data_IF_743431073901
#
_entry.id   IF_743431073901
#
_cell.length_a   1.000
_cell.length_b   1.000
_cell.length_c   1.000
_cell.angle_alpha   90.00
_cell.angle_beta   90.00
_cell.angle_gamma   90.00
#
_symmetry.space_group_name_H-M   'P 1'
#
loop_
_entity.id
_entity.type
_entity.pdbx_description
1 polymer ?
#
# COMPACT_ATOMS: atom_id res chain seq x y z
N UNK A 1 9.34 -0.11 -31.51
CA UNK A 1 8.79 0.03 -30.21
C UNK A 1 8.65 -0.71 -29.56
N UNK A 2 8.81 -0.75 -28.09
CA UNK A 2 8.07 -1.78 -27.48
C UNK A 2 6.64 -1.70 -27.33
N UNK A 3 5.97 -2.58 -27.46
CA UNK A 3 4.69 -2.92 -27.92
C UNK A 3 3.69 -3.89 -26.83
N UNK A 4 2.66 -3.61 -26.11
CA UNK A 4 2.27 -4.46 -25.28
C UNK A 4 2.08 -6.36 -25.47
N UNK A 5 2.34 -7.16 -24.95
CA UNK A 5 1.83 -8.48 -25.01
C UNK A 5 0.79 -8.96 -25.44
N UNK A 6 0.38 -9.10 -26.45
CA UNK A 6 -1.38 -9.10 -26.73
C UNK A 6 -2.06 -10.69 -25.81
N UNK A 7 -1.12 -11.44 -25.28
CA UNK A 7 -1.54 -12.59 -24.70
C UNK A 7 -1.61 -12.01 -23.43
N UNK A 8 -0.31 -11.55 -22.40
CA UNK A 8 -0.27 -10.80 -21.01
C UNK A 8 -1.68 -10.03 -21.34
N UNK A 9 -1.62 -8.99 -22.14
CA UNK A 9 -2.91 -8.41 -21.95
C UNK A 9 -3.95 -8.91 -22.06
N UNK A 10 -4.27 -9.55 -21.86
CA UNK A 10 -5.43 -10.72 -21.95
C UNK A 10 -5.79 -11.54 -20.86
N UNK A 11 -4.35 -12.42 -19.95
CA UNK A 11 -4.05 -12.87 -19.52
C UNK A 11 -4.43 -11.73 -18.15
N UNK A 12 -4.16 -10.20 -18.67
CA UNK A 12 -4.04 -9.68 -16.99
C UNK A 12 -5.55 -8.99 -17.15
N UNK A 13 -6.25 -9.27 -18.21
CA UNK A 13 -7.88 -8.72 -17.99
C UNK A 13 -8.50 -9.70 -16.99
N UNK A 14 -7.77 -10.86 -17.87
CA UNK A 14 -8.77 -12.42 -16.78
C UNK A 14 -8.52 -11.99 -15.36
N UNK A 15 -7.14 -12.07 -15.09
CA UNK A 15 -6.49 -11.90 -13.92
C UNK A 15 -7.21 -10.79 -12.51
N UNK A 16 -7.34 -9.57 -13.40
CA UNK A 16 -8.01 -8.45 -13.20
C UNK A 16 -9.40 -8.80 -13.14
N UNK A 17 -10.33 -9.58 -13.62
CA UNK A 17 -11.58 -9.87 -13.47
C UNK A 17 -11.77 -10.61 -12.20
N UNK A 18 -10.87 -11.92 -12.19
CA UNK A 18 -10.78 -12.78 -11.23
C UNK A 18 -10.66 -12.38 -10.07
N UNK A 19 -9.35 -11.66 -9.82
CA UNK A 19 -9.11 -10.51 -8.74
C UNK A 19 -10.05 -9.86 -7.73
N UNK A 20 -10.91 -9.00 -8.77
CA UNK A 20 -12.13 -7.86 -8.53
C UNK A 20 -12.80 -8.98 -7.73
N UNK A 21 -13.26 -10.05 -8.23
CA UNK A 21 -14.77 -10.76 -8.48
C UNK A 21 -14.07 -11.37 -6.55
N UNK A 22 -12.56 -12.14 -5.97
CA UNK A 22 -12.50 -12.31 -5.15
C UNK A 22 -12.39 -11.26 -4.07
N UNK A 23 -11.98 -9.97 -4.65
CA UNK A 23 -11.70 -8.63 -3.54
C UNK A 23 -13.96 -8.42 -3.16
N UNK A 24 -14.74 -8.76 -4.17
CA UNK A 24 -15.95 -8.36 -3.62
C UNK A 24 -16.14 -9.56 -2.83
N UNK A 25 -16.04 -10.76 -3.00
CA UNK A 25 -16.47 -11.81 -2.21
C UNK A 25 -15.86 -11.41 -0.69
N UNK A 26 -14.38 -11.20 -0.67
CA UNK A 26 -13.81 -11.16 0.70
C UNK A 26 -14.74 -10.00 1.18
N UNK A 27 -14.96 -9.17 0.41
CA UNK A 27 -15.72 -8.13 1.08
C UNK A 27 -17.09 -7.97 1.62
N UNK A 28 -18.16 -9.04 0.51
CA UNK A 28 -19.09 -9.77 1.47
C UNK A 28 -19.08 -10.49 2.27
N UNK A 29 -17.64 -11.73 2.18
CA UNK A 29 -17.77 -11.97 3.59
C UNK A 29 -17.34 -11.39 5.29
N UNK A 30 -16.81 -10.07 4.70
CA UNK A 30 -16.40 -9.70 6.04
C UNK A 30 -17.23 -8.47 6.57
N UNK A 31 -18.70 -8.41 5.43
CA UNK A 31 -19.22 -7.58 6.06
C UNK A 31 -20.46 -8.51 6.79
N UNK A 32 -20.66 -9.50 6.34
CA UNK A 32 -21.16 -10.35 6.65
C UNK A 32 -20.84 -10.70 8.62
N UNK A 33 -19.66 -11.14 8.03
CA UNK A 33 -19.05 -11.07 9.30
C UNK A 33 -19.18 -10.40 10.44
N UNK A 34 -18.95 -8.89 10.12
CA UNK A 34 -19.40 -7.72 11.08
C UNK A 34 -20.88 -7.97 11.54
N UNK A 35 -21.96 -7.75 10.79
CA UNK A 35 -23.44 -7.98 10.57
C UNK A 35 -23.96 -8.68 11.83
N UNK A 36 -23.49 -10.13 11.47
CA UNK A 36 -23.68 -11.31 12.42
C UNK A 36 -22.84 -10.77 14.13
N UNK A 37 -22.28 -10.20 13.97
CA UNK A 37 -21.60 -9.59 15.54
C UNK A 37 -22.24 -8.19 15.86
N UNK A 38 -23.04 -7.62 14.92
CA UNK A 38 -23.44 -6.49 15.31
C UNK A 38 -25.36 -6.88 15.40
N UNK A 39 -25.63 -7.60 14.88
CA UNK A 39 -27.02 -7.87 15.23
C UNK A 39 -27.36 -9.47 15.94
N UNK A 40 -26.26 -10.09 16.05
CA UNK A 40 -26.79 -11.04 17.00
C UNK A 40 -26.21 -10.78 18.24
N UNK A 41 -26.73 -11.57 19.53
CA UNK A 41 -25.93 -11.58 21.09
C UNK A 41 -24.42 -11.88 21.03
N UNK A 42 -23.61 -13.05 19.85
CA UNK A 42 -22.78 -13.45 19.91
C UNK A 42 -21.28 -12.21 20.61
N UNK A 43 -22.07 -11.40 20.51
CA UNK A 43 -20.27 -9.96 20.72
C UNK A 43 -20.65 -10.09 21.65
N UNK A 44 -21.52 -9.82 22.38
CA UNK A 44 -22.38 -9.51 24.13
C UNK A 44 -21.88 -10.74 24.78
N UNK A 45 -22.49 -12.05 24.60
CA UNK A 45 -21.83 -13.87 24.44
C UNK A 45 -20.60 -13.41 24.61
N UNK A 46 -19.56 -13.11 24.30
CA UNK A 46 -18.07 -13.39 24.04
C UNK A 46 -17.13 -12.27 24.69
N UNK A 47 -17.68 -11.11 25.15
CA UNK A 47 -17.52 -9.90 25.46
C UNK A 47 -17.97 -10.40 27.26
N UNK A 48 -18.89 -11.22 27.61
CA UNK A 48 -19.39 -11.42 29.12
C UNK A 48 -18.56 -12.85 29.73
N UNK A 49 -17.64 -12.73 28.96
CA UNK A 49 -16.94 -14.17 29.37
C UNK A 49 -15.72 -13.37 29.37
N UNK A 50 -14.87 -12.04 28.82
CA UNK A 50 -13.74 -11.76 29.45
C UNK A 50 -13.48 -11.03 30.51
N UNK A 51 -12.25 -10.69 30.87
CA UNK A 51 -11.87 -10.40 32.47
C UNK A 51 -12.66 -9.10 32.67
N UNK A 52 -12.41 -8.27 33.76
CA UNK A 52 -13.68 -7.26 33.88
C UNK A 52 -12.88 -5.66 33.64
N UNK A 53 -11.90 -5.95 33.75
CA UNK A 53 -10.80 -4.77 32.93
C UNK A 53 -11.29 -4.83 31.63
N UNK A 54 -11.69 -2.87 31.06
CA UNK A 54 -12.07 -3.10 29.79
C UNK A 54 -11.07 -2.96 28.88
N UNK A 55 -9.96 -2.42 29.41
CA UNK A 55 -8.89 -2.26 28.89
C UNK A 55 -8.38 -4.00 27.90
N UNK A 56 -7.78 -4.38 29.20
CA UNK A 56 -7.47 -6.22 28.63
C UNK A 56 -8.19 -6.92 27.75
N UNK A 57 -9.99 -6.77 28.54
CA UNK A 57 -10.91 -7.22 27.58
C UNK A 57 -11.19 -7.07 26.32
N UNK A 58 -11.09 -5.63 26.11
CA UNK A 58 -10.54 -5.23 24.33
C UNK A 58 -9.93 -5.65 23.79
N UNK A 59 -8.55 -6.47 24.29
CA UNK A 59 -7.49 -6.28 23.58
C UNK A 59 -7.71 -7.92 23.30
N UNK A 60 -8.54 -8.34 24.18
CA UNK A 60 -8.09 -10.29 24.06
C UNK A 60 -9.80 -10.23 22.81
N UNK A 61 -10.88 -9.32 23.42
CA UNK A 61 -11.86 -9.72 21.99
C UNK A 61 -11.27 -8.76 21.00
N UNK A 62 -10.44 -8.34 20.58
CA UNK A 62 -9.81 -8.35 18.91
C UNK A 62 -8.67 -9.06 19.09
N UNK A 63 -8.07 -10.11 19.79
CA UNK A 63 -7.50 -11.05 19.46
C UNK A 63 -8.39 -12.32 19.08
N UNK A 64 -9.44 -12.25 19.54
CA UNK A 64 -10.22 -12.83 19.37
C UNK A 64 -11.20 -13.33 17.87
N UNK A 65 -11.45 -11.62 17.67
CA UNK A 65 -12.11 -11.45 16.33
C UNK A 65 -10.88 -11.64 15.63
N UNK A 66 -9.85 -10.99 15.61
CA UNK A 66 -8.69 -11.03 14.04
C UNK A 66 -8.96 -13.04 14.02
N UNK A 67 -8.50 -13.77 15.16
CA UNK A 67 -8.65 -15.22 14.62
C UNK A 67 -9.83 -15.80 14.37
N UNK A 68 -10.93 -15.34 14.40
CA UNK A 68 -12.08 -15.66 13.98
C UNK A 68 -12.35 -15.47 12.64
N UNK A 69 -12.03 -13.92 12.40
CA UNK A 69 -12.00 -13.53 10.67
C UNK A 69 -10.98 -14.08 9.83
N UNK A 70 -9.75 -14.45 10.59
CA UNK A 70 -8.82 -15.06 9.78
C UNK A 70 -9.31 -16.40 9.28
N UNK A 71 -10.04 -16.87 9.99
CA UNK A 71 -10.53 -18.51 9.86
C UNK A 71 -11.50 -18.31 8.86
N UNK A 72 -12.28 -17.28 9.26
CA UNK A 72 -13.35 -17.41 8.21
C UNK A 72 -13.08 -16.46 6.75
N UNK A 73 -11.97 -15.87 6.66
CA UNK A 73 -11.33 -15.54 5.14
C UNK A 73 -10.09 -16.19 4.58
N UNK A 74 -9.53 -17.22 4.98
CA UNK A 74 -8.41 -18.01 4.94
C UNK A 74 -8.64 -18.43 3.77
N UNK A 75 -9.59 -19.25 3.25
CA UNK A 75 -9.56 -19.82 2.19
C UNK A 75 -9.72 -18.80 0.92
N UNK A 76 -10.19 -17.45 1.26
CA UNK A 76 -10.01 -16.14 0.47
C UNK A 76 -8.82 -15.56 -0.24
N UNK A 77 -8.14 -15.54 1.02
CA UNK A 77 -6.76 -15.53 1.66
C UNK A 77 -5.73 -15.87 0.17
N UNK A 78 -6.04 -17.62 1.05
CA UNK A 78 -5.34 -18.59 -0.42
C UNK A 78 -5.45 -18.16 -1.56
N UNK A 79 -6.60 -17.81 -1.74
CA UNK A 79 -6.74 -18.21 -3.35
C UNK A 79 -6.91 -16.50 -4.25
N UNK A 80 -6.79 -15.45 -3.37
CA UNK A 80 -6.18 -14.39 -3.73
C UNK A 80 -4.61 -13.89 -3.59
N UNK A 81 -3.67 -14.97 -2.58
CA UNK A 81 -2.06 -14.38 -2.49
C UNK A 81 -1.68 -15.70 -2.74
N UNK A 82 -2.12 -16.74 -3.15
CA UNK A 82 -1.02 -17.81 -3.34
C UNK A 82 -1.94 -18.09 -4.97
N UNK A 83 -2.95 -19.06 -4.81
CA UNK A 83 -3.69 -20.04 -5.61
C UNK A 83 -3.83 -19.10 -7.13
N UNK A 84 -4.31 -17.95 -7.37
CA UNK A 84 -4.45 -17.24 -8.23
C UNK A 84 -3.71 -16.42 -8.80
N UNK A 85 -2.03 -16.00 -8.22
CA UNK A 85 -1.02 -15.44 -8.64
C UNK A 85 -0.44 -16.49 -9.18
N UNK A 86 -0.40 -17.44 -8.31
CA UNK A 86 0.63 -19.42 -9.40
C UNK A 86 0.28 -19.00 -10.18
N UNK A 87 -1.59 -19.36 -10.73
CA UNK A 87 -2.02 -20.11 -11.84
C UNK A 87 -1.38 -19.24 -13.05
N UNK A 88 -1.32 -17.64 -13.15
CA UNK A 88 -1.05 -16.65 -14.02
C UNK A 88 0.67 -16.57 -13.68
N UNK A 89 1.15 -17.52 -13.15
CA UNK A 89 3.07 -17.50 -12.79
C UNK A 89 3.74 -16.23 -12.46
N UNK A 90 2.68 -15.36 -11.17
CA UNK A 90 3.23 -14.20 -10.59
C UNK A 90 3.64 -14.73 -9.13
N UNK A 91 3.26 -15.67 -8.52
CA UNK A 91 4.19 -16.00 -7.34
C UNK A 91 4.50 -17.61 -7.29
N UNK A 92 5.81 -17.73 -6.73
CA UNK A 92 6.84 -19.12 -6.75
C UNK A 92 6.11 -19.32 -5.38
N UNK A 93 5.81 -19.07 -4.70
CA UNK A 93 5.84 -19.63 -3.51
C UNK A 93 4.92 -20.76 -3.41
N UNK A 94 5.21 -22.11 -2.36
CA UNK A 94 4.86 -23.11 -1.87
C UNK A 94 3.61 -22.46 -0.92
N UNK A 95 3.14 -23.09 -0.64
CA UNK A 95 1.67 -23.41 0.58
C UNK A 95 2.58 -23.11 1.82
N UNK A 96 3.15 -23.55 2.20
CA UNK A 96 4.39 -23.65 3.70
C UNK A 96 4.50 -22.03 3.75
N UNK A 97 5.21 -22.34 2.50
CA UNK A 97 5.79 -20.59 2.51
C UNK A 97 5.03 -19.10 2.31
N UNK A 98 3.58 -19.08 1.63
CA UNK A 98 2.82 -18.39 1.64
C UNK A 98 1.74 -18.69 3.29
N UNK A 99 1.98 -19.41 3.81
CA UNK A 99 1.33 -19.82 5.42
C UNK A 99 2.21 -19.07 6.40
N UNK A 100 3.44 -18.98 5.87
CA UNK A 100 4.77 -18.60 7.22
C UNK A 100 4.42 -17.42 6.98
N UNK A 101 4.44 -16.54 5.60
CA UNK A 101 4.40 -14.93 5.59
C UNK A 101 2.71 -14.43 6.02
N UNK A 102 2.33 -15.42 5.93
CA UNK A 102 0.49 -15.18 6.62
C UNK A 102 0.31 -15.00 8.17
N UNK A 103 1.07 -16.35 8.67
CA UNK A 103 0.97 -16.29 9.91
C UNK A 103 1.89 -14.93 11.15
N UNK A 104 3.07 -15.01 9.96
CA UNK A 104 3.95 -13.99 10.34
C UNK A 104 3.23 -12.22 10.18
N UNK A 105 2.52 -12.11 9.23
CA UNK A 105 1.65 -11.15 9.24
C UNK A 105 0.21 -10.55 10.21
N UNK A 106 -0.10 -11.87 10.27
CA UNK A 106 -1.07 -12.56 11.15
C UNK A 106 -0.67 -11.45 12.89
N UNK A 107 0.45 -12.53 12.91
CA UNK A 107 1.11 -12.20 14.17
C UNK A 107 1.38 -10.88 14.40
N UNK A 108 1.76 -10.17 13.57
CA UNK A 108 2.29 -8.59 13.73
C UNK A 108 1.23 -7.46 13.77
N UNK A 109 0.15 -8.20 13.26
CA UNK A 109 -1.18 -7.65 13.13
C UNK A 109 -1.64 -7.54 14.64
N UNK A 110 -2.09 -8.97 15.28
CA UNK A 110 -2.10 -9.16 16.69
C UNK A 110 -2.02 -8.01 17.70
N UNK A 111 -0.35 -8.34 17.68
CA UNK A 111 0.60 -7.43 18.16
C UNK A 111 0.46 -5.97 18.31
N UNK A 112 0.46 -5.76 17.40
CA UNK A 112 0.17 -4.14 16.92
C UNK A 112 -1.15 -3.65 17.46
N UNK A 113 -2.42 -4.33 16.62
CA UNK A 113 -3.73 -3.82 17.03
C UNK A 113 -4.13 -3.84 18.24
N UNK A 114 -3.93 -5.00 19.01
CA UNK A 114 -4.46 -5.12 20.61
C UNK A 114 -3.31 -3.85 21.20
N UNK A 115 -2.42 -3.47 21.29
CA UNK A 115 -1.63 -2.42 21.90
C UNK A 115 -2.46 -1.04 21.28
N UNK A 116 -2.90 -1.49 20.02
CA UNK A 116 -3.74 -0.15 19.31
C UNK A 116 -5.14 0.03 20.00
N UNK A 117 -5.83 -0.88 20.25
CA UNK A 117 -6.98 -1.17 21.20
C UNK A 117 -6.71 -0.89 22.64
N UNK A 118 -5.92 -1.51 23.32
CA UNK A 118 -5.64 -1.27 24.49
C UNK A 118 -5.45 0.35 24.90
N UNK A 119 -4.51 0.85 24.26
CA UNK A 119 -4.34 2.46 23.75
C UNK A 119 -6.19 2.77 23.88
N UNK A 120 -6.19 3.14 23.00
CA UNK A 120 -7.57 3.22 22.64
C UNK A 120 -8.71 3.55 24.07
N UNK A 121 -9.09 1.88 24.18
CA UNK A 121 -9.96 1.81 25.22
C UNK A 121 -9.42 2.44 26.69
N UNK A 122 -7.98 2.58 27.22
CA UNK A 122 -7.59 3.50 27.89
C UNK A 122 -8.12 4.86 27.92
N UNK A 123 -7.68 5.70 26.26
CA UNK A 123 -8.02 6.94 25.99
C UNK A 123 -9.54 6.99 26.52
N UNK A 124 -10.69 6.21 25.91
CA UNK A 124 -12.27 6.14 26.21
C UNK A 124 -12.08 6.34 27.51
N UNK A 125 -11.87 5.77 28.03
CA UNK A 125 -11.96 5.83 30.23
C UNK A 125 -11.97 6.86 30.66
N UNK A 126 -10.29 7.45 29.87
CA UNK A 126 -9.39 8.42 30.80
C UNK A 126 -9.88 10.16 30.61
N UNK A 127 -10.51 9.80 28.75
CA UNK A 127 -10.75 11.36 28.15
C UNK A 127 -11.97 11.29 27.04
N UNK A 128 -13.31 10.95 28.14
CA UNK A 128 -14.64 10.46 26.97
C UNK A 128 -14.95 10.99 25.93
N UNK A 129 -14.24 12.65 25.95
CA UNK A 129 -14.69 13.75 24.93
C UNK A 129 -13.84 13.80 24.04
N UNK A 130 -12.45 13.75 24.38
CA UNK A 130 -11.21 13.85 23.37
C UNK A 130 -10.55 12.73 22.95
N UNK A 131 -11.13 11.67 23.69
CA UNK A 131 -10.15 10.29 23.01
C UNK A 131 -9.87 10.25 21.21
N UNK A 132 -10.88 10.77 20.64
CA UNK A 132 -10.73 10.53 19.19
C UNK A 132 -9.44 11.55 18.73
N UNK A 133 -9.33 12.94 19.34
CA UNK A 133 -8.32 13.44 18.92
C UNK A 133 -7.14 12.71 19.67
N UNK A 134 -6.74 12.29 20.63
CA UNK A 134 -5.62 11.51 21.17
C UNK A 134 -5.12 10.76 20.18
N UNK A 135 -6.36 9.59 20.16
CA UNK A 135 -5.83 8.45 19.33
C UNK A 135 -5.53 8.81 17.96
N UNK A 136 -6.20 9.51 17.06
CA UNK A 136 -5.54 10.25 16.16
C UNK A 136 -3.58 10.84 16.28
N UNK A 137 -3.88 11.98 17.61
CA UNK A 137 -2.66 12.05 17.21
C UNK A 137 -1.55 10.75 17.52
N UNK A 138 -1.79 10.11 18.74
CA UNK A 138 -1.24 8.44 18.67
C UNK A 138 -1.08 7.81 17.08
N UNK A 139 -1.77 7.70 16.54
CA UNK A 139 -1.66 6.95 14.95
C UNK A 139 -0.87 7.66 14.04
N UNK A 140 -0.81 8.81 14.49
CA UNK A 140 -0.06 9.78 13.39
C UNK A 140 1.70 9.85 13.94
N UNK A 141 1.71 9.43 15.54
CA UNK A 141 3.01 9.03 15.47
C UNK A 141 3.68 7.91 15.54
N UNK A 142 2.43 6.97 15.43
CA UNK A 142 2.78 5.40 15.38
C UNK A 142 3.34 5.23 14.14
N UNK A 143 2.21 6.05 13.25
CA UNK A 143 2.42 6.06 11.38
C UNK A 143 3.99 6.49 10.86
N UNK A 144 4.54 7.88 11.52
CA UNK A 144 5.91 8.15 11.45
C UNK A 144 6.90 7.26 11.59
N UNK A 145 6.97 6.77 12.88
CA UNK A 145 7.89 5.74 13.48
C UNK A 145 8.11 4.38 12.86
N UNK A 146 6.86 4.16 12.56
CA UNK A 146 6.80 2.87 11.15
C UNK A 146 7.42 3.01 9.90
N UNK A 147 7.26 4.33 9.64
CA UNK A 147 7.56 4.52 8.39
C UNK A 147 9.20 5.13 8.36
N UNK A 148 9.84 4.99 9.31
CA UNK A 148 11.47 4.81 9.97
C UNK A 148 11.87 3.64 10.02
N UNK A 149 10.76 2.62 10.51
CA UNK A 149 11.22 1.65 10.83
C UNK A 149 10.95 0.32 10.22
N UNK A 150 9.93 0.36 9.30
CA UNK A 150 9.22 -0.66 8.36
C UNK A 150 10.19 -0.87 7.48
N UNK A 151 11.20 -0.39 6.96
CA UNK A 151 12.39 -1.00 5.77
C UNK A 151 12.96 -1.30 6.56
N UNK A 152 13.63 -1.68 7.94
CA UNK A 152 15.01 -2.10 8.49
C UNK A 152 14.18 -3.05 9.49
N UNK A 153 13.13 -3.08 9.79
CA UNK A 153 12.35 -4.03 10.78
C UNK A 153 11.80 -4.66 10.27
N UNK A 154 10.26 -4.38 9.39
CA UNK A 154 9.53 -5.38 8.74
C UNK A 154 10.04 -5.98 7.61
N UNK A 155 10.40 -4.96 6.54
CA UNK A 155 10.83 -6.02 5.27
C UNK A 155 11.69 -6.67 5.33
N UNK A 156 12.93 -6.99 6.27
CA UNK A 156 13.24 -7.70 6.12
C UNK A 156 12.94 -9.00 6.64
N UNK A 157 11.52 -9.23 7.34
CA UNK A 157 10.75 -10.57 8.11
C UNK A 157 10.44 -11.34 6.98
N UNK A 158 10.36 -10.53 5.77
CA UNK A 158 9.47 -11.04 4.58
C UNK A 158 10.55 -11.29 4.03
N UNK A 159 11.48 -10.18 3.24
CA UNK A 159 12.18 -10.24 2.10
C UNK A 159 14.12 -10.52 2.41
N UNK A 160 14.73 -11.18 1.84
CA UNK A 160 15.93 -11.15 1.99
C UNK A 160 16.67 -9.64 1.41
N UNK A 161 17.54 -9.06 1.85
CA UNK A 161 18.16 -7.82 1.60
C UNK A 161 19.74 -7.90 1.78
N UNK A 162 20.24 -7.61 0.31
CA UNK A 162 21.67 -7.88 0.17
C UNK A 162 22.65 -6.07 -0.66
N UNK A 163 23.34 -6.22 -0.05
CA UNK A 163 23.98 -4.64 -0.69
C UNK A 163 23.96 -4.82 -1.96
N UNK A 164 24.00 -3.93 -3.23
CA UNK A 164 24.19 -3.99 -3.96
C UNK A 164 25.83 -4.39 -4.36
N UNK A 165 26.53 -5.56 -5.00
CA UNK A 165 27.87 -5.85 -5.21
C UNK A 165 28.54 -4.85 -6.16
N UNK A 166 29.68 -4.15 -6.08
CA UNK A 166 30.46 -3.27 -7.05
C UNK A 166 30.12 -3.80 -8.64
N UNK A 167 30.29 -2.91 -9.84
CA UNK A 167 30.04 -3.15 -11.11
C UNK A 167 29.19 -2.27 -11.61
N UNK A 168 29.17 -1.68 -13.29
CA UNK A 168 28.86 -0.92 -13.81
C UNK A 168 27.55 -0.39 -13.67
N UNK A 169 26.16 -1.38 -12.82
CA UNK A 169 25.03 -0.95 -12.94
C UNK A 169 25.24 -0.40 -11.82
N UNK A 170 25.82 -0.41 -10.30
CA UNK A 170 25.57 0.21 -9.11
C UNK A 170 26.81 1.68 -9.72
N UNK A 171 27.70 1.68 -10.34
CA UNK A 171 28.52 3.09 -10.39
C UNK A 171 27.68 3.90 -11.50
N UNK A 172 26.80 3.43 -12.02
CA UNK A 172 26.06 4.44 -13.11
C UNK A 172 24.81 4.44 -11.90
N UNK A 173 24.00 3.85 -11.34
CA UNK A 173 23.18 4.65 -10.11
C UNK A 173 23.34 5.70 -9.10
N UNK A 174 24.70 4.91 -8.11
CA UNK A 174 25.36 6.31 -7.62
C UNK A 174 25.52 7.73 -7.99
N UNK A 175 26.13 7.77 -9.44
CA UNK A 175 25.89 8.96 -10.68
C UNK A 175 24.59 9.53 -10.43
N UNK A 176 23.44 8.35 -11.45
CA UNK A 176 22.21 9.10 -10.91
C UNK A 176 21.83 10.00 -9.61
N UNK A 177 22.07 9.00 -8.66
CA UNK A 177 21.29 9.71 -7.10
C UNK A 177 22.55 11.03 -7.06
N UNK A 178 23.81 10.92 -7.30
CA UNK A 178 24.52 12.09 -6.97
C UNK A 178 23.99 13.21 -7.96
N UNK A 179 23.26 13.08 -9.03
CA UNK A 179 22.84 13.88 -10.04
C UNK A 179 21.10 14.79 -9.71
N UNK A 180 20.51 13.63 -8.37
CA UNK A 180 19.51 13.83 -7.90
C UNK A 180 19.72 15.27 -7.00
N UNK A 181 21.02 15.10 -5.99
CA UNK A 181 21.35 15.66 -4.93
C UNK A 181 20.39 15.13 -3.77
N UNK A 182 19.54 14.00 -3.91
CA UNK A 182 19.42 13.35 -2.91
C UNK A 182 20.34 12.18 -2.15
N UNK A 183 20.16 12.42 -0.81
CA UNK A 183 21.12 11.00 0.14
C UNK A 183 20.22 9.54 0.79
N UNK A 184 21.12 8.90 0.06
CA UNK A 184 20.86 7.50 0.80
C UNK A 184 21.63 6.77 1.11
N UNK A 185 21.45 6.26 2.41
CA UNK A 185 22.47 4.89 3.01
C UNK A 185 22.77 3.73 2.08
N UNK A 186 22.35 3.73 1.10
CA UNK A 186 22.92 2.39 0.10
C UNK A 186 21.73 1.95 -1.24
N UNK A 187 22.58 1.13 -1.78
CA UNK A 187 21.59 0.70 -2.65
C UNK A 187 21.74 -0.66 -2.56
N UNK A 188 20.34 -1.61 -2.13
CA UNK A 188 20.21 -3.14 -2.00
C UNK A 188 19.60 -3.85 -3.12
N UNK A 189 19.86 -5.24 -3.37
CA UNK A 189 19.18 -5.55 -4.23
C UNK A 189 18.30 -6.41 -3.45
N UNK A 190 16.64 -6.63 -3.51
CA UNK A 190 15.50 -7.19 -2.36
C UNK A 190 15.33 -8.73 -3.47
N UNK A 191 15.55 -9.58 -2.88
CA UNK A 191 15.36 -10.82 -3.17
C UNK A 191 13.91 -11.36 -3.33
N UNK A 192 12.91 -11.28 -4.78
CA UNK A 192 11.46 -10.99 -5.07
C UNK A 192 11.28 -12.43 -5.72
N UNK A 193 12.77 -12.80 -6.73
CA UNK A 193 12.53 -14.46 -7.39
C UNK A 193 12.15 -15.43 -6.74
N UNK A 194 12.83 -15.56 -5.02
CA UNK A 194 12.06 -16.66 -4.03
C UNK A 194 11.08 -16.80 -3.94
N UNK A 195 10.24 -15.86 -4.71
CA UNK A 195 8.15 -15.53 -3.73
C UNK A 195 7.70 -15.31 -5.29
N UNK A 196 8.14 -14.03 -5.64
CA UNK A 196 7.39 -13.69 -7.23
C UNK A 196 8.12 -13.82 -8.35
N UNK A 197 7.45 -13.47 -9.53
CA UNK A 197 7.82 -13.36 -11.19
C UNK A 197 7.55 -11.38 -10.87
N UNK A 198 7.42 -10.84 -10.22
CA UNK A 198 6.98 -8.67 -10.68
C UNK A 198 7.97 -8.40 -10.39
N UNK A 199 8.35 -7.21 -11.00
CA UNK A 199 9.60 -6.59 -10.63
C UNK A 199 9.26 -5.46 -9.63
N UNK A 200 9.88 -5.19 -9.11
CA UNK A 200 9.76 -3.68 -8.17
C UNK A 200 11.15 -2.99 -8.08
N UNK A 201 10.62 -1.47 -7.71
CA UNK A 201 12.05 -1.12 -7.35
C UNK A 201 11.47 0.26 -6.02
N UNK A 202 11.64 1.10 -5.15
CA UNK A 202 11.27 1.71 -3.81
C UNK A 202 12.28 2.50 -3.34
N UNK A 203 12.63 3.70 -3.07
CA UNK A 203 13.10 4.39 -2.11
C UNK A 203 12.71 4.27 -0.66
N UNK A 204 12.92 3.65 0.21
CA UNK A 204 12.73 3.33 1.54
C UNK A 204 13.16 4.15 2.95
N UNK A 205 12.52 4.61 3.86
CA UNK A 205 13.16 5.30 4.61
C UNK A 205 13.37 6.78 4.90
N UNK A 206 14.31 7.06 6.59
CA UNK A 206 13.96 8.71 6.23
C UNK A 206 15.06 9.15 7.19
N UNK A 207 15.66 9.97 6.77
CA UNK A 207 17.00 10.76 6.92
C UNK A 207 18.01 9.61 6.95
N UNK A 208 19.29 9.20 7.79
CA UNK A 208 19.69 7.80 7.78
C UNK A 208 19.76 7.17 6.93
N UNK A 209 18.60 6.17 7.58
CA UNK A 209 17.88 5.32 7.15
C UNK A 209 17.54 4.99 6.08
N UNK A 210 17.57 5.71 5.04
CA UNK A 210 17.37 5.79 3.51
C UNK A 210 17.77 4.82 2.73
N UNK A 211 17.12 4.01 2.14
CA UNK A 211 17.79 3.25 0.96
C UNK A 211 17.35 2.56 -0.22
N UNK A 212 17.76 1.92 -1.26
CA UNK A 212 17.46 2.14 -2.42
C UNK A 212 17.23 0.41 -2.29
N UNK A 213 16.28 0.16 -2.61
CA UNK A 213 15.76 -1.69 -2.85
C UNK A 213 15.27 -1.61 -4.46
N UNK A 214 16.58 -2.51 -5.06
CA UNK A 214 15.74 -2.56 -6.00
C UNK A 214 15.42 -4.48 -6.24
N UNK A 215 14.55 -4.90 -6.91
CA UNK A 215 14.13 -6.16 -6.97
C UNK A 215 15.36 -7.21 -8.27
N UNK A 216 15.43 -8.06 -7.60
CA UNK A 216 15.99 -9.25 -8.59
C UNK A 216 15.88 -9.60 -9.69
N UNK A 217 14.21 -9.36 -9.33
CA UNK A 217 13.50 -9.59 -10.55
C UNK A 217 13.53 -8.46 -11.82
N UNK A 218 13.76 -7.40 -11.26
CA UNK A 218 13.62 -5.82 -12.12
C UNK A 218 15.39 -6.17 -12.68
N UNK A 219 16.32 -6.48 -12.18
CA UNK A 219 18.06 -6.41 -12.81
C UNK A 219 17.64 -7.62 -13.35
N UNK A 220 17.25 -8.59 -13.66
CA UNK A 220 17.61 -9.62 -14.40
C UNK A 220 16.55 -9.77 -16.13
N UNK A 221 15.84 -8.75 -16.01
CA UNK A 221 15.19 -8.55 -17.52
C UNK A 221 14.62 -6.70 -17.96
N UNK A 222 15.72 -6.26 -17.41
CA UNK A 222 15.54 -4.86 -17.46
C UNK A 222 16.97 -4.24 -17.94
N UNK A 223 17.27 -3.47 -19.23
CA UNK A 223 18.27 -3.26 -19.39
C UNK A 223 18.81 -1.88 -18.41
N UNK A 224 20.34 -1.82 -18.15
CA UNK A 224 20.86 -0.72 -17.31
C UNK A 224 20.01 0.61 -18.01
N UNK A 225 19.41 1.30 -18.78
CA UNK A 225 18.81 2.35 -18.82
C UNK A 225 17.75 2.16 -18.35
N UNK A 226 16.72 1.17 -18.57
CA UNK A 226 15.23 0.99 -17.94
C UNK A 226 15.41 0.93 -16.64
N UNK A 227 16.26 0.31 -16.20
CA UNK A 227 16.54 0.37 -14.89
C UNK A 227 16.89 1.51 -13.94
N UNK A 228 17.74 2.55 -14.74
CA UNK A 228 18.17 3.81 -14.15
C UNK A 228 16.70 4.89 -14.46
N UNK A 229 15.81 4.59 -15.14
CA UNK A 229 14.72 5.12 -15.32
C UNK A 229 13.78 4.74 -14.32
N UNK A 230 13.83 3.74 -13.95
CA UNK A 230 12.43 3.34 -12.92
C UNK A 230 13.42 4.30 -11.68
N UNK A 231 15.09 3.88 -11.35
CA UNK A 231 15.11 4.64 -10.26
C UNK A 231 15.11 6.21 -10.30
N UNK A 232 15.34 6.85 -11.47
CA UNK A 232 14.88 8.27 -11.53
C UNK A 232 13.30 8.93 -11.48
N UNK A 233 13.02 7.74 -11.80
CA UNK A 233 11.17 7.89 -11.01
C UNK A 233 11.23 8.04 -9.83
N UNK A 234 11.99 6.86 -8.95
CA UNK A 234 11.51 6.66 -7.13
C UNK A 234 12.49 7.81 -6.63
N UNK A 235 13.43 8.04 -6.93
CA UNK A 235 14.34 9.11 -6.72
C UNK A 235 13.44 10.98 -6.72
N UNK A 236 12.71 10.93 -7.52
CA UNK A 236 12.40 12.09 -7.92
C UNK A 236 11.34 11.82 -6.12
N UNK A 237 10.41 11.22 -6.14
CA UNK A 237 9.35 10.92 -4.92
C UNK A 237 10.61 12.09 -3.70
N UNK A 238 11.83 11.42 -3.66
CA UNK A 238 12.92 11.71 -2.32
C UNK A 238 13.09 13.03 -2.70
N UNK A 239 13.33 13.54 -3.74
CA UNK A 239 13.37 14.93 -4.27
C UNK A 239 12.51 16.09 -4.06
N UNK A 240 10.94 15.32 -4.62
CA UNK A 240 9.75 16.28 -4.02
C UNK A 240 9.29 16.20 -2.21
N UNK A 241 10.21 15.84 -1.74
CA UNK A 241 9.53 15.18 -0.24
C UNK A 241 8.06 14.72 -0.35
N UNK A 242 8.09 13.94 -0.83
CA UNK A 242 6.94 12.90 -1.29
C UNK A 242 6.22 12.63 -0.20
N UNK A 243 7.29 11.98 1.14
CA UNK A 243 6.64 11.29 1.90
C UNK A 243 6.11 12.34 2.73
N UNK A 244 6.88 13.26 3.29
CA UNK A 244 6.21 14.40 3.93
C UNK A 244 4.88 15.39 3.10
N UNK A 245 4.63 14.85 2.25
CA UNK A 245 3.29 15.51 1.56
C UNK A 245 2.27 14.39 1.68
N UNK A 246 2.55 13.24 1.54
CA UNK A 246 2.00 12.43 1.62
C UNK A 246 1.40 12.05 3.30
N UNK A 247 2.61 12.31 4.42
CA UNK A 247 2.54 12.44 5.80
C UNK A 247 1.50 13.80 6.55
N UNK A 248 1.40 14.48 5.85
CA UNK A 248 0.59 15.89 6.17
C UNK A 248 -1.06 16.08 5.05
N UNK A 249 -1.01 15.16 4.24
CA UNK A 249 -2.07 14.71 3.59
C UNK A 249 -2.83 13.49 4.47
N UNK A 250 -2.32 12.52 5.09
CA UNK A 250 -2.43 11.71 5.47
C UNK A 250 -3.12 12.15 7.23
N UNK A 251 -2.93 13.12 7.53
CA UNK A 251 -2.72 13.82 9.16
C UNK A 251 -3.73 14.48 9.01
N UNK A 252 -4.09 15.09 7.37
CA UNK A 252 -5.87 16.14 7.66
C UNK A 252 -6.75 14.39 7.12
N UNK A 253 -6.65 13.76 5.95
CA UNK A 253 -7.49 12.91 5.86
C UNK A 253 -8.15 11.94 7.05
N UNK A 254 -7.14 11.49 8.32
CA UNK A 254 -7.18 10.53 9.26
C UNK A 254 -8.15 11.30 10.07
N UNK A 255 -7.70 12.48 10.19
CA UNK A 255 -8.40 14.01 11.25
C UNK A 255 -9.63 14.05 10.60
N UNK A 256 -10.25 13.82 9.78
CA UNK A 256 -11.04 13.57 9.09
C UNK A 256 -12.04 12.72 9.44
N UNK A 257 -11.64 11.21 9.24
CA UNK A 257 -11.92 9.74 9.54
C UNK A 257 -12.48 9.93 10.78
N UNK A 258 -11.20 10.08 11.35
CA UNK A 258 -12.00 10.00 13.50
C UNK A 258 -12.42 11.23 13.83
N UNK A 259 -12.72 12.65 13.78
CA UNK A 259 -13.51 13.12 13.47
C UNK A 259 -15.31 12.89 13.24
N UNK A 260 -15.02 12.16 12.00
CA UNK A 260 -16.57 11.52 11.80
C UNK A 260 -16.77 10.29 12.09
N UNK A 261 -16.08 9.52 12.00
CA UNK A 261 -15.91 8.15 12.95
C UNK A 261 -16.00 7.41 14.41
N UNK A 262 -15.55 9.29 15.33
CA UNK A 262 -16.35 9.50 16.34
C UNK A 262 -17.80 9.89 16.52
N UNK A 263 -18.34 10.24 15.69
CA UNK A 263 -19.91 11.13 15.61
C UNK A 263 -20.30 9.91 15.63
N UNK A 264 -20.31 8.86 14.37
CA UNK A 264 -21.09 7.62 13.82
C UNK A 264 -21.29 6.72 15.24
N UNK A 265 -19.81 6.76 15.80
CA UNK A 265 -19.51 5.59 17.19
C UNK A 265 -20.94 6.06 17.89
N UNK A 266 -20.47 7.31 18.30
CA UNK A 266 -21.29 7.79 19.05
C UNK A 266 -22.99 7.93 18.89
N UNK A 267 -23.28 8.10 17.90
CA UNK A 267 -25.07 7.82 17.54
C UNK A 267 -25.65 6.69 17.03
N UNK A 268 -24.46 5.83 16.73
CA UNK A 268 -24.69 4.11 16.50
C UNK A 268 -24.63 3.82 17.94
N UNK A 269 -24.45 4.08 18.89
CA UNK A 269 -24.12 3.25 20.27
C UNK A 269 -25.27 3.35 20.75
N UNK A 270 -25.52 4.97 20.84
CA UNK A 270 -26.66 5.24 21.17
C UNK A 270 -28.22 4.68 20.90
N UNK A 271 -28.15 4.24 19.28
CA UNK A 271 -29.41 3.33 18.75
C UNK A 271 -29.65 2.12 18.87
N UNK A 272 -28.14 1.37 19.73
CA UNK A 272 -27.86 0.00 19.59
C UNK A 272 -27.67 -0.33 21.21
N UNK A 273 -28.27 0.61 22.35
CA UNK A 273 -28.53 0.57 23.69
C UNK A 273 -27.27 0.27 24.30
N UNK A 274 -26.24 0.45 23.32
CA UNK A 274 -24.94 -0.45 24.50
C UNK A 274 -24.38 1.12 25.33
N UNK A 275 -24.87 0.80 26.55
CA UNK A 275 -24.83 1.84 27.93
C UNK A 275 -23.69 2.48 27.89
N UNK A 276 -21.94 1.45 27.68
CA UNK A 276 -21.12 1.80 28.09
C UNK A 276 -19.80 1.60 26.63
N UNK A 277 -19.24 2.91 26.70
CA UNK A 277 -18.46 3.11 25.39
C UNK A 277 -16.67 2.35 25.70
N UNK A 278 -16.65 1.95 27.17
CA UNK A 278 -15.50 0.76 27.43
C UNK A 278 -16.23 -0.24 27.19
N UNK A 279 -17.36 -1.11 26.71
CA UNK A 279 -17.87 -2.10 26.18
C UNK A 279 -16.88 -2.59 25.25
N UNK A 280 -16.49 -4.35 25.52
CA UNK A 280 -15.43 -4.39 24.28
C UNK A 280 -16.58 -5.42 23.30
N UNK A 281 -17.89 -5.67 24.10
CA UNK A 281 -19.03 -5.93 22.53
C UNK A 281 -18.88 -4.74 21.33
N UNK A 282 -18.83 -3.59 21.87
CA UNK A 282 -18.84 -2.07 20.72
C UNK A 282 -17.61 -2.17 19.92
N UNK A 283 -16.50 -2.67 20.20
CA UNK A 283 -15.40 -2.99 19.07
C UNK A 283 -16.35 -3.23 17.95
N UNK A 284 -16.73 -4.16 17.35
CA UNK A 284 -17.32 -4.14 15.88
C UNK A 284 -17.72 -3.44 15.32
N UNK A 285 -18.66 -2.20 16.11
CA UNK A 285 -19.75 -0.69 15.77
C UNK A 285 -18.41 0.14 15.73
N UNK A 286 -17.11 0.05 16.51
CA UNK A 286 -16.69 0.97 16.41
C UNK A 286 -15.34 0.98 15.29
N UNK A 287 -15.22 -0.18 14.81
CA UNK A 287 -14.25 -0.30 13.74
C UNK A 287 -15.36 0.01 12.39
N UNK A 288 -16.18 -0.58 12.69
CA UNK A 288 -17.32 -0.20 11.91
C UNK A 288 -17.71 1.32 11.45
N UNK A 289 -17.88 1.77 12.36
CA UNK A 289 -18.41 3.38 12.01
C UNK A 289 -16.84 4.10 11.56
N UNK A 290 -15.58 3.95 11.87
CA UNK A 290 -14.53 4.22 11.59
C UNK A 290 -13.82 3.65 9.86
N UNK A 291 -14.58 2.44 9.29
CA UNK A 291 -14.67 1.94 8.46
C UNK A 291 -15.72 2.97 6.99
N UNK A 292 -16.44 3.17 7.59
CA UNK A 292 -17.79 3.99 6.88
C UNK A 292 -17.21 5.61 6.84
N UNK A 293 -16.43 5.62 7.64
CA UNK A 293 -16.26 7.31 7.91
C UNK A 293 -15.34 7.60 6.28
N UNK A 294 -14.33 6.12 6.39
CA UNK A 294 -12.99 6.37 5.45
C UNK A 294 -13.59 6.24 3.91
N UNK A 295 -15.27 5.90 3.63
CA UNK A 295 -15.52 5.68 2.32
C UNK A 295 -15.21 7.06 1.42
N UNK A 296 -15.03 8.14 1.92
CA UNK A 296 -15.56 9.71 1.16
C UNK A 296 -14.11 9.83 1.12
N UNK A 297 -13.25 9.77 1.97
CA UNK A 297 -11.72 10.15 1.48
C UNK A 297 -11.09 8.89 0.34
N UNK A 298 -11.66 7.86 0.13
CA UNK A 298 -10.83 7.60 -1.21
C UNK A 298 -10.31 7.57 -2.25
N UNK A 299 -11.35 8.52 -3.10
CA UNK A 299 -11.26 9.04 -4.07
C UNK A 299 -9.88 10.53 -3.64
N UNK A 300 -10.10 11.16 -2.80
CA UNK A 300 -8.93 12.33 -2.67
C UNK A 300 -7.55 11.60 -2.62
N UNK A 301 -7.58 10.46 -1.95
CA UNK A 301 -6.46 9.60 -1.53
C UNK A 301 -5.84 9.56 -3.04
N UNK A 302 -6.31 8.46 -3.94
CA UNK A 302 -5.98 8.10 -5.03
C UNK A 302 -6.03 9.21 -6.05
N UNK A 303 -6.69 10.13 -6.09
CA UNK A 303 -6.59 11.45 -6.52
C UNK A 303 -4.56 12.30 -5.97
N UNK A 304 -5.08 12.46 -4.92
CA UNK A 304 -3.80 12.84 -4.59
C UNK A 304 -2.39 11.95 -5.00
N UNK A 305 -1.91 11.10 -4.72
CA UNK A 305 -1.20 9.79 -5.27
C UNK A 305 -1.02 9.80 -6.91
N UNK A 306 -1.52 10.20 -7.68
CA UNK A 306 -1.73 10.20 -9.36
C UNK A 306 -0.95 11.31 -9.11
N UNK A 307 -1.32 12.20 -8.45
CA UNK A 307 -0.33 13.47 -9.18
C UNK A 307 1.22 13.58 -8.48
N UNK A 308 1.75 12.79 -7.35
CA UNK A 308 2.78 12.99 -7.27
C UNK A 308 3.50 12.05 -8.01
N UNK A 309 3.11 10.81 -8.48
CA UNK A 309 3.28 9.93 -9.58
C UNK A 309 3.48 10.45 -10.79
N UNK A 310 2.60 11.68 -11.39
CA UNK A 310 2.89 12.24 -12.50
C UNK A 310 3.87 13.00 -12.48
N UNK A 311 4.17 13.80 -11.42
CA UNK A 311 4.70 14.63 -11.11
C UNK A 311 6.78 13.75 -11.33
N UNK A 312 6.39 12.67 -10.70
CA UNK A 312 7.64 11.89 -10.85
C UNK A 312 7.91 11.44 -11.70
N UNK A 313 7.26 10.92 -12.81
CA UNK A 313 7.05 10.29 -14.22
C UNK A 313 7.79 11.75 -14.81
N UNK A 314 7.20 12.97 -15.14
CA UNK A 314 7.75 14.19 -15.57
C UNK A 314 9.46 14.63 -15.20
N UNK A 315 9.85 14.45 -13.94
CA UNK A 315 11.26 14.47 -13.48
C UNK A 315 11.93 13.39 -13.61
N UNK A 316 11.44 12.24 -13.94
CA UNK A 316 12.39 10.87 -14.36
C UNK A 316 12.59 11.29 -16.07
N UNK A 317 11.60 11.76 -16.72
CA UNK A 317 11.70 12.10 -18.25
C UNK A 317 12.62 13.20 -18.20
N UNK A 318 12.20 14.44 -17.78
CA UNK A 318 13.47 15.61 -17.56
C UNK A 318 14.99 15.18 -17.56
N UNK A 319 15.09 14.37 -16.58
CA UNK A 319 16.28 13.57 -15.50
C UNK A 319 17.34 12.80 -16.99
N UNK A 320 16.56 11.57 -17.71
CA UNK A 320 16.77 10.61 -18.63
C UNK A 320 16.92 11.28 -19.76
N UNK A 321 15.77 12.24 -20.23
CA UNK A 321 15.90 12.29 -21.54
C UNK A 321 15.78 11.48 -22.22
N UNK A 322 15.05 10.53 -22.08
CA UNK A 322 14.92 8.86 -22.89
C UNK A 322 13.68 8.70 -23.04
N UNK A 323 12.37 9.51 -23.99
CA UNK A 323 11.41 8.88 -23.88
C UNK A 323 11.01 7.77 -24.57
N UNK A 324 12.05 7.23 -25.66
CA UNK A 324 11.82 5.84 -25.86
C UNK A 324 11.79 4.33 -24.38
N UNK A 325 12.99 4.44 -23.75
CA UNK A 325 13.11 4.24 -22.54
C UNK A 325 12.10 4.16 -21.35
N UNK A 326 11.90 5.37 -21.60
CA UNK A 326 10.59 5.13 -20.98
C UNK A 326 9.02 4.26 -21.17
N UNK A 327 8.73 4.57 -22.47
CA UNK A 327 7.72 3.71 -22.96
C UNK A 327 8.37 2.43 -22.79
N UNK A 328 9.54 2.01 -23.53
CA UNK A 328 10.16 0.07 -23.34
C UNK A 328 9.76 0.04 -21.16
N UNK A 329 10.13 0.68 -20.68
CA UNK A 329 10.24 0.28 -19.28
C UNK A 329 9.02 -0.10 -18.82
N UNK A 330 8.10 1.02 -18.96
CA UNK A 330 6.55 0.80 -18.88
C UNK A 330 5.83 -0.10 -19.43
N UNK A 331 6.33 -0.32 -20.65
CA UNK A 331 5.69 -1.61 -20.84
C UNK A 331 5.94 -3.12 -20.32
N UNK A 332 7.43 -3.05 -20.51
CA UNK A 332 8.14 -4.40 -19.45
C UNK A 332 7.05 -4.74 -18.14
N UNK A 333 6.94 -3.70 -17.65
CA UNK A 333 6.08 -3.45 -16.17
C UNK A 333 4.93 -3.50 -16.69
N UNK A 334 3.77 -3.34 -17.15
CA UNK A 334 3.02 -3.79 -17.40
C UNK A 334 2.76 -5.33 -17.76
N UNK A 335 3.31 -5.15 -18.84
CA UNK A 335 3.46 -7.22 -18.99
C UNK A 335 4.02 -8.17 -17.88
N UNK A 336 4.66 -7.68 -17.61
CA UNK A 336 5.38 -8.56 -16.18
C UNK A 336 4.84 -8.40 -14.85
N UNK A 337 4.08 -7.62 -14.78
CA UNK A 337 3.15 -7.55 -13.31
C UNK A 337 2.02 -8.05 -13.51
N UNK A 338 1.69 -8.40 -14.97
CA UNK A 338 0.14 -8.35 -15.42
C UNK A 338 -0.86 -7.39 -15.15
N UNK A 339 -0.45 -6.27 -15.08
CA UNK A 339 -1.55 -4.81 -14.81
C UNK A 339 -1.97 -4.70 -16.05
N UNK A 340 -3.52 -4.32 -16.14
CA UNK A 340 -4.42 -4.00 -16.74
C UNK A 340 -3.76 -2.40 -17.66
N UNK A 341 -3.40 -2.59 -18.95
CA UNK A 341 -2.49 -0.96 -19.60
C UNK A 341 -4.20 0.04 -19.39
N UNK A 342 -5.36 -0.49 -19.48
CA UNK A 342 -6.58 0.44 -19.04
C UNK A 342 -7.04 0.07 -18.08
N UNK A 343 -7.33 1.38 -17.66
CA UNK A 343 -8.21 1.15 -16.10
C UNK A 343 -10.16 1.03 -16.47
N UNK A 344 -10.45 0.18 -16.05
CA UNK A 344 -11.63 -0.40 -16.71
C UNK A 344 -13.20 0.56 -16.57
N UNK A 345 -13.16 1.74 -15.47
CA UNK A 345 -13.86 2.17 -15.21
C UNK A 345 -13.39 3.70 -14.29
N UNK A 346 -14.57 4.73 -14.34
CA UNK A 346 -14.40 5.68 -14.07
C UNK A 346 -14.19 5.90 -12.49
N UNK A 347 -14.92 4.38 -11.72
CA UNK A 347 -15.19 4.18 -10.55
C UNK A 347 -13.83 4.03 -10.31
N UNK A 348 -13.31 2.78 -10.72
CA UNK A 348 -12.13 2.21 -10.11
C UNK A 348 -10.49 3.24 -9.98
N UNK A 349 -10.51 4.33 -11.16
CA UNK A 349 -9.69 5.50 -11.38
C UNK A 349 -10.36 6.83 -10.45
N UNK A 350 -11.17 6.62 -9.14
CA UNK A 350 -11.53 7.17 -8.11
C UNK A 350 -10.45 6.76 -7.03
N UNK A 351 -10.26 5.34 -6.78
CA UNK A 351 -9.37 4.72 -5.62
C UNK A 351 -7.81 3.94 -6.23
N UNK A 352 -7.59 4.22 -7.56
CA UNK A 352 -6.39 3.98 -7.72
C UNK A 352 -5.26 5.09 -7.88
N UNK A 353 -4.29 4.30 -7.34
CA UNK A 353 -3.07 5.00 -6.66
C UNK A 353 -2.44 5.94 -7.48
N UNK A 354 -1.56 4.77 -8.95
CA UNK A 354 -1.13 5.16 -9.72
C UNK A 354 -1.60 5.83 -11.52
N UNK A 355 -1.21 6.61 -12.48
CA UNK A 355 -2.41 6.71 -13.50
C UNK A 355 -1.89 5.05 -14.32
N UNK A 356 -2.67 5.33 -15.38
CA UNK A 356 -3.09 3.99 -16.19
C UNK A 356 -2.09 3.95 -17.08
N UNK A 357 -1.20 3.00 -17.61
CA UNK A 357 -0.04 2.81 -18.38
C UNK A 357 -0.55 3.75 -19.98
N UNK A 358 -1.55 3.70 -20.21
CA UNK A 358 -1.81 4.33 -21.05
C UNK A 358 -1.53 6.21 -21.22
N UNK A 359 -1.96 6.07 -19.61
CA UNK A 359 -1.40 7.84 -19.32
C UNK A 359 -0.23 8.14 -19.32
N UNK A 360 0.52 7.32 -18.97
CA UNK A 360 1.91 7.07 -18.98
C UNK A 360 2.59 7.44 -20.13
N UNK A 361 2.28 6.33 -20.99
CA UNK A 361 3.12 6.39 -22.35
C UNK A 361 2.86 7.71 -23.23
N UNK A 362 1.21 8.14 -23.08
CA UNK A 362 0.93 9.48 -23.47
C UNK A 362 1.54 10.61 -23.36
N UNK A 363 2.09 10.58 -22.00
CA UNK A 363 3.19 11.74 -21.13
C UNK A 363 4.38 11.80 -22.30
N UNK A 364 4.95 10.06 -22.03
CA UNK A 364 5.97 10.50 -22.88
C UNK A 364 6.50 10.36 -24.35
N UNK A 365 5.50 10.51 -25.18
CA UNK A 365 5.51 10.76 -26.34
C UNK A 365 5.30 12.61 -26.48
N UNK A 366 4.40 12.86 -25.61
CA UNK A 366 4.06 14.29 -25.97
C UNK A 366 5.48 15.26 -25.38
N UNK A 367 6.30 14.52 -24.92
CA UNK A 367 7.77 15.04 -24.11
C UNK A 367 8.38 14.76 -25.65
N UNK A 368 8.42 13.70 -26.42
CA UNK A 368 9.34 13.45 -27.53
C UNK A 368 9.38 14.31 -28.49
N UNK A 369 7.61 14.57 -28.97
CA UNK A 369 7.36 15.66 -29.23
C UNK A 369 7.69 16.98 -29.42
N UNK A 370 7.52 17.49 -28.04
CA UNK A 370 7.74 19.30 -27.76
C UNK A 370 9.56 19.20 -27.69
N UNK A 371 9.96 18.28 -27.53
CA UNK A 371 11.55 18.42 -27.02
C UNK A 371 11.95 18.45 -28.72
N UNK A 372 11.54 17.59 -29.77
CA UNK A 372 11.75 18.21 -30.85
C UNK A 372 11.30 19.22 -31.84
N UNK A 373 10.39 19.40 -31.66
CA UNK A 373 9.85 20.92 -31.68
C UNK A 373 10.61 22.08 -31.27
N UNK A 374 10.95 22.07 -29.74
CA UNK A 374 12.14 22.82 -29.15
C UNK A 374 13.78 23.02 -29.71
N UNK A 375 13.68 21.84 -29.89
CA UNK A 375 15.00 21.77 -31.15
C UNK A 375 15.11 22.25 -32.35
N UNK A 376 13.83 22.64 -33.04
CA UNK A 376 14.13 22.77 -34.40
C UNK A 376 13.66 24.41 -34.09
N UNK A 377 13.10 24.88 -33.83
CA UNK A 377 13.21 26.14 -33.56
C UNK A 377 13.63 26.94 -32.90
N UNK A 378 15.19 26.25 -32.10
CA UNK A 378 16.22 27.03 -31.83
C UNK A 378 17.63 26.68 -32.49
N UNK A 379 17.35 25.93 -33.73
CA UNK A 379 18.23 25.95 -34.94
C UNK A 379 17.75 27.25 -35.66
N UNK A 380 17.07 28.03 -35.72
CA UNK A 380 16.47 28.77 -36.58
C UNK A 380 17.03 30.25 -35.67
N UNK A 381 17.84 30.51 -34.35
CA UNK A 381 17.92 31.45 -33.88
C UNK A 381 19.47 31.30 -33.75
#
# INVERSE_FOLDING_TARGET
>A
MAELDAERQRQAAEYGIKRRRLGVTSFIVGGIFIAVLLLSPLSNSIAGRLPDSPVLAAALYFVLLMFAYDLVTLPLSYFSGLALPRHYGLSKQNVQGWLGDHYKSLSMGIVLGSIAVAVLYFLIQRWPEGWWLLAWAGLMVVSLVLTVLAPVLIIPLFFKMKPMQAGELKDRLEALVSRTGVTVGGIYIIEFSEKTSQANAAVMGLGKTKRVAISDTLIEQYSPEEIELVMAHELAHQRHGDVWRLFGFQAGTFLIIFSLGSGIFDYLSGLMDYVNLTDPAALPLLLTSFFVASIPVLPLSGWFSRRLEMAADAYALKLTDNPQVFISAMTKLTDQNLSEARSPSFFERLGQGHPSYTDRVRMAREFSENSTQNKLIGQDL
#
